data_IF_786387615607
#
_entry.id   IF_786387615607
#
_cell.length_a   1.000
_cell.length_b   1.000
_cell.length_c   1.000
_cell.angle_alpha   90.00
_cell.angle_beta   90.00
_cell.angle_gamma   90.00
#
_symmetry.space_group_name_H-M   'P 1'
#
loop_
_entity.id
_entity.type
_entity.pdbx_description
1 polymer ?
#
# COMPACT_ATOMS: atom_id res chain seq x y z
N UNK A 1 0.07 4.13 -14.81
CA UNK A 1 0.30 2.62 -14.08
C UNK A 1 -0.07 2.46 -12.50
N UNK A 2 -0.46 1.41 -12.27
CA UNK A 2 -0.41 1.31 -10.45
C UNK A 2 0.94 1.89 -9.90
N UNK A 3 1.69 1.35 -10.44
CA UNK A 3 3.28 1.94 -9.41
C UNK A 3 3.46 3.07 -9.85
N UNK A 4 3.15 3.66 -10.59
CA UNK A 4 3.55 5.47 -10.82
C UNK A 4 2.69 5.99 -10.06
N UNK A 5 1.19 5.52 -9.59
CA UNK A 5 0.04 6.17 -8.35
C UNK A 5 1.20 6.14 -7.19
N UNK A 6 1.27 4.24 -7.02
CA UNK A 6 2.11 3.70 -5.53
C UNK A 6 3.12 5.11 -5.37
N UNK A 7 3.94 5.34 -6.15
CA UNK A 7 4.73 6.12 -6.10
C UNK A 7 5.17 7.56 -5.79
N UNK A 8 3.72 8.22 -6.55
CA UNK A 8 3.42 9.28 -6.26
C UNK A 8 2.74 9.88 -4.58
N UNK A 9 2.30 8.67 -4.18
CA UNK A 9 1.13 8.48 -2.92
C UNK A 9 2.62 8.50 -1.50
N UNK A 10 3.34 7.57 -1.78
CA UNK A 10 4.77 7.28 -1.13
C UNK A 10 5.94 8.53 -0.88
N UNK A 11 5.53 9.66 -2.49
CA UNK A 11 6.15 10.82 -2.67
C UNK A 11 5.64 11.72 -1.21
N UNK A 12 4.12 11.65 -1.51
CA UNK A 12 3.17 12.50 -0.86
C UNK A 12 2.92 11.98 0.74
N UNK A 13 3.32 10.96 0.83
CA UNK A 13 2.96 10.71 2.17
C UNK A 13 3.88 11.50 3.42
N UNK A 14 4.83 12.14 3.58
CA UNK A 14 5.32 12.87 4.39
C UNK A 14 4.50 14.24 4.58
N UNK A 15 4.59 14.88 3.20
CA UNK A 15 3.65 15.85 3.20
C UNK A 15 2.06 16.22 3.77
N UNK A 16 1.65 14.59 3.60
CA UNK A 16 0.17 14.15 4.47
C UNK A 16 0.17 14.67 5.87
N UNK A 17 1.15 13.44 6.39
CA UNK A 17 1.30 13.51 8.00
C UNK A 17 1.83 15.05 8.00
N UNK A 18 2.42 15.90 7.67
CA UNK A 18 2.98 16.99 8.05
C UNK A 18 0.95 18.13 8.03
N UNK A 19 0.75 18.19 7.18
CA UNK A 19 -0.31 18.59 6.59
C UNK A 19 -2.31 17.92 7.86
N UNK A 20 -1.63 16.59 8.38
CA UNK A 20 -2.40 16.15 9.36
C UNK A 20 -1.94 16.83 10.78
N UNK A 21 -0.70 17.01 11.08
CA UNK A 21 -0.04 17.39 11.93
C UNK A 21 -0.51 19.09 12.12
N UNK A 22 -0.44 19.93 11.25
CA UNK A 22 -1.12 21.37 11.12
C UNK A 22 -2.57 20.76 11.72
N UNK A 23 -3.13 20.41 10.77
CA UNK A 23 -4.90 20.26 10.95
C UNK A 23 -4.78 19.72 12.72
N UNK A 24 -4.17 18.98 13.20
CA UNK A 24 -4.45 18.14 14.84
C UNK A 24 -4.03 19.26 15.70
N UNK A 25 -2.95 20.45 15.56
CA UNK A 25 -2.44 20.89 16.67
C UNK A 25 -3.19 22.34 16.62
N UNK A 26 -4.06 22.49 14.95
CA UNK A 26 -5.23 23.86 15.20
C UNK A 26 -6.58 23.05 15.76
N UNK A 27 -6.94 22.00 16.90
CA UNK A 27 -7.40 21.58 17.02
C UNK A 27 -8.40 21.01 15.98
N UNK A 28 -8.31 20.73 15.17
CA UNK A 28 -9.03 20.03 13.82
C UNK A 28 -8.87 18.66 13.95
N UNK A 29 -10.24 17.73 13.52
CA UNK A 29 -9.33 16.53 13.16
C UNK A 29 -9.42 15.97 11.67
N UNK A 30 -7.91 15.28 11.12
CA UNK A 30 -8.41 15.17 9.95
C UNK A 30 -8.59 13.86 9.31
N UNK A 31 -9.44 14.22 8.60
CA UNK A 31 -9.79 12.64 7.61
C UNK A 31 -9.09 12.86 6.11
N UNK A 32 -8.21 11.67 5.89
CA UNK A 32 -7.58 11.35 5.17
C UNK A 32 -7.67 10.46 3.97
N UNK A 33 -8.78 11.06 3.09
CA UNK A 33 -8.37 10.30 1.93
C UNK A 33 -7.56 9.49 0.98
N UNK A 34 -7.91 8.80 0.57
CA UNK A 34 -6.67 7.53 -0.54
C UNK A 34 -7.98 7.18 -1.52
N UNK A 35 -7.43 6.88 -2.75
CA UNK A 35 -8.04 6.29 -3.62
C UNK A 35 -7.77 4.82 -3.79
N UNK A 36 -6.77 4.28 -3.42
CA UNK A 36 -6.44 3.06 -3.14
C UNK A 36 -5.77 2.59 -2.33
N UNK A 37 -5.89 1.47 -1.27
CA UNK A 37 -4.62 0.85 -0.60
C UNK A 37 -3.29 0.71 -1.12
N UNK A 38 -3.29 -0.13 -2.58
CA UNK A 38 -1.68 -0.89 -2.94
C UNK A 38 -1.57 -2.52 -2.49
N UNK A 39 -2.59 -2.46 -1.67
CA UNK A 39 -2.36 -3.98 -0.72
C UNK A 39 -1.28 -4.86 -1.83
N UNK A 40 -2.28 -5.19 -3.08
CA UNK A 40 -1.97 -6.09 -3.98
C UNK A 40 -0.24 -5.80 -4.89
N UNK A 41 0.26 -4.62 -4.75
CA UNK A 41 1.39 -4.45 -4.78
C UNK A 41 2.67 -5.15 -4.18
N UNK A 42 2.09 -5.12 -2.72
CA UNK A 42 3.35 -6.24 -1.70
C UNK A 42 2.74 -7.23 -1.28
N UNK A 43 1.88 -7.43 -1.16
CA UNK A 43 1.10 -9.14 -1.11
C UNK A 43 1.96 -9.89 -1.38
N UNK A 44 2.34 -9.73 -2.92
CA UNK A 44 3.44 -10.69 -3.75
C UNK A 44 4.46 -11.11 -2.63
N UNK A 45 5.09 -9.85 -2.62
CA UNK A 45 6.65 -9.75 -1.70
C UNK A 45 6.84 -9.81 -0.35
N UNK A 46 5.62 -9.51 0.82
CA UNK A 46 5.25 -10.18 2.19
C UNK A 46 4.13 -10.58 2.35
N UNK A 47 4.36 -11.78 2.86
CA UNK A 47 3.07 -12.51 3.42
C UNK A 47 3.10 -12.27 5.30
N UNK A 48 1.64 -12.55 5.81
CA UNK A 48 1.24 -11.91 6.91
C UNK A 48 2.56 -13.14 7.66
N UNK A 49 3.12 -12.85 9.21
CA UNK A 49 3.85 -13.72 9.52
C UNK A 49 5.55 -13.50 9.18
N UNK A 50 5.91 -12.94 7.78
CA UNK A 50 7.02 -12.99 7.15
C UNK A 50 7.96 -11.38 7.68
N UNK A 51 9.46 -11.46 8.23
CA UNK A 51 9.76 -10.11 8.31
C UNK A 51 10.88 -10.16 7.04
N UNK A 52 10.76 -8.82 6.76
CA UNK A 52 12.36 -8.53 5.91
C UNK A 52 13.19 -7.72 6.36
N UNK A 53 13.92 -7.60 5.67
CA UNK A 53 15.45 -6.45 6.27
C UNK A 53 14.81 -4.58 6.29
N UNK A 54 14.87 -4.90 5.18
CA UNK A 54 13.97 -3.50 4.56
C UNK A 54 12.73 -3.16 3.46
N UNK A 55 11.74 -2.82 4.19
CA UNK A 55 10.36 -2.86 2.78
C UNK A 55 9.96 -1.45 2.01
N UNK A 56 11.19 -1.04 1.33
CA UNK A 56 10.95 0.08 0.33
C UNK A 56 10.58 0.14 -0.95
N UNK A 57 10.02 1.01 -1.42
CA UNK A 57 9.35 1.17 -2.89
C UNK A 57 10.01 0.73 -3.41
N UNK A 58 11.53 0.45 -4.06
CA UNK A 58 12.28 0.21 -4.59
C UNK A 58 11.67 -1.68 -5.19
N UNK A 59 11.33 -2.67 -3.81
CA UNK A 59 10.73 -3.65 -3.84
C UNK A 59 9.37 -3.69 -5.28
N UNK A 60 8.70 -2.79 -5.11
CA UNK A 60 7.47 -2.66 -6.57
C UNK A 60 8.21 -2.17 -7.33
N UNK A 61 9.59 -1.59 -7.53
CA UNK A 61 9.58 -1.71 -9.00
C UNK A 61 10.57 -2.89 -8.95
N UNK A 62 10.86 -3.42 -8.99
CA UNK A 62 11.65 -5.14 -8.97
C UNK A 62 10.44 -5.63 -9.03
N UNK A 63 9.47 -5.83 -8.66
CA UNK A 63 8.27 -6.65 -8.84
C UNK A 63 7.71 -6.34 -9.92
N UNK A 64 7.45 -5.31 -10.49
CA UNK A 64 7.10 -4.40 -11.60
C UNK A 64 7.67 -5.08 -13.09
N UNK A 65 9.10 -4.86 -12.71
CA UNK A 65 10.33 -5.43 -13.29
C UNK A 65 10.00 -6.97 -13.90
N UNK A 66 9.86 -7.56 -12.78
CA UNK A 66 9.50 -9.22 -13.27
C UNK A 66 7.99 -9.79 -13.71
N UNK A 67 6.96 -8.59 -13.50
CA UNK A 67 5.57 -8.62 -14.12
C UNK A 67 5.82 -8.32 -15.15
N UNK A 68 7.02 -7.71 -16.55
CA UNK A 68 6.98 -6.62 -17.42
C UNK A 68 7.06 -8.43 -18.35
N UNK A 69 7.57 -9.81 -17.49
CA UNK A 69 7.65 -10.71 -18.27
C UNK A 69 6.50 -11.66 -18.42
N UNK A 70 5.66 -11.77 -17.36
CA UNK A 70 4.33 -12.51 -17.29
C UNK A 70 3.52 -12.35 -18.74
N UNK A 71 3.37 -13.47 -19.17
CA UNK A 71 1.87 -13.51 -20.31
C UNK A 71 0.97 -14.58 -19.79
N UNK A 72 -0.20 -14.70 -20.79
CA UNK A 72 -1.62 -15.61 -20.54
C UNK A 72 -1.14 -16.49 -21.45
N UNK A 73 -0.85 -17.36 -21.41
CA UNK A 73 -0.99 -18.92 -22.26
C UNK A 73 -2.31 -19.51 -22.17
N UNK A 74 -2.84 -20.05 -23.47
CA UNK A 74 -3.92 -20.93 -23.19
C UNK A 74 -3.31 -22.38 -22.70
N UNK A 75 -4.10 -22.85 -21.79
CA UNK A 75 -3.66 -24.01 -21.51
C UNK A 75 -4.56 -25.07 -21.63
N UNK A 76 -4.76 -26.45 -21.74
CA UNK A 76 -5.67 -27.39 -22.54
C UNK A 76 -5.88 -28.27 -21.41
N UNK A 77 -7.03 -28.62 -20.58
CA UNK A 77 -6.96 -30.10 -20.05
C UNK A 77 -7.81 -31.25 -20.91
N UNK A 78 -7.87 -32.42 -21.26
CA UNK A 78 -8.51 -33.60 -21.81
C UNK A 78 -9.27 -34.10 -20.56
N UNK A 79 -10.71 -33.93 -20.64
CA UNK A 79 -11.31 -34.80 -19.92
C UNK A 79 -12.33 -35.28 -20.48
N UNK A 80 -12.37 -36.97 -20.53
CA UNK A 80 -13.25 -37.49 -21.99
C UNK A 80 -12.83 -37.12 -23.21
N UNK A 81 -13.58 -36.82 -23.90
CA UNK A 81 -13.70 -36.25 -25.28
C UNK A 81 -13.63 -35.15 -25.40
N UNK A 82 -13.80 -34.25 -23.89
CA UNK A 82 -14.05 -33.04 -24.11
C UNK A 82 -12.80 -32.53 -24.02
N UNK A 83 -12.62 -30.94 -24.19
CA UNK A 83 -10.81 -30.10 -24.31
C UNK A 83 -11.60 -29.27 -23.86
N UNK A 84 -11.40 -28.74 -22.84
CA UNK A 84 -11.55 -27.60 -21.90
C UNK A 84 -9.73 -26.68 -22.14
N UNK A 85 -10.34 -25.38 -22.71
CA UNK A 85 -9.19 -24.19 -22.64
C UNK A 85 -9.51 -23.44 -21.53
N UNK A 86 -8.26 -23.06 -21.02
CA UNK A 86 -8.42 -21.94 -19.71
C UNK A 86 -6.88 -21.14 -19.75
N UNK A 87 -7.01 -19.93 -19.39
CA UNK A 87 -5.79 -19.05 -19.52
C UNK A 87 -4.88 -19.63 -18.25
N UNK A 88 -3.70 -19.49 -18.19
CA UNK A 88 -2.21 -19.54 -16.84
C UNK A 88 -1.78 -19.08 -17.20
N UNK A 89 -1.58 -17.95 -16.40
CA UNK A 89 -0.61 -16.82 -16.24
C UNK A 89 0.98 -17.79 -16.35
N UNK A 90 2.08 -17.48 -16.87
CA UNK A 90 3.44 -17.96 -17.43
C UNK A 90 4.18 -16.74 -17.32
N UNK A 91 5.37 -17.18 -16.91
CA UNK A 91 6.81 -15.80 -16.53
C UNK A 91 7.70 -16.62 -17.70
N UNK A 92 8.13 -15.77 -18.64
CA UNK A 92 9.41 -15.55 -19.07
C UNK A 92 10.29 -15.89 -18.38
N UNK A 93 11.45 -17.13 -18.91
CA UNK A 93 12.60 -17.15 -18.36
C UNK A 93 13.64 -16.53 -18.86
N UNK A 94 14.21 -15.83 -18.30
CA UNK A 94 15.85 -14.58 -18.59
C UNK A 94 16.37 -15.59 -19.89
N UNK A 95 16.40 -16.86 -19.67
CA UNK A 95 17.51 -17.63 -20.77
C UNK A 95 16.35 -18.02 -21.66
N UNK A 96 14.93 -17.79 -22.23
CA UNK A 96 13.90 -17.89 -23.25
C UNK A 96 13.95 -16.47 -23.61
N UNK A 97 14.28 -15.34 -23.23
CA UNK A 97 14.53 -14.21 -23.74
C UNK A 97 15.83 -14.36 -24.86
N UNK A 98 16.96 -14.80 -24.92
CA UNK A 98 17.41 -15.03 -25.43
C UNK A 98 17.17 -15.75 -27.01
N UNK A 99 16.12 -16.69 -26.72
CA UNK A 99 15.73 -17.74 -27.82
C UNK A 99 14.49 -16.79 -28.55
N UNK A 100 13.95 -15.56 -28.21
CA UNK A 100 12.73 -15.05 -28.32
C UNK A 100 12.88 -13.72 -28.98
N UNK A 101 13.59 -13.20 -28.45
CA UNK A 101 14.68 -11.66 -29.20
C UNK A 101 16.07 -11.68 -29.85
N UNK A 102 16.47 -13.16 -29.80
CA UNK A 102 18.09 -13.34 -30.42
C UNK A 102 18.80 -12.13 -30.12
N UNK A 103 18.40 -11.48 -28.95
CA UNK A 103 19.31 -10.57 -28.52
C UNK A 103 19.71 -10.07 -27.18
N UNK A 104 20.87 -10.03 -27.27
CA UNK A 104 21.72 -9.83 -25.59
C UNK A 104 21.13 -8.37 -24.90
N UNK A 105 20.43 -7.31 -25.73
CA UNK A 105 20.85 -5.68 -25.24
C UNK A 105 19.62 -5.97 -24.25
N UNK A 106 17.87 -6.86 -24.13
CA UNK A 106 16.84 -7.15 -23.87
C UNK A 106 17.44 -7.63 -22.23
N UNK A 107 19.30 -8.49 -22.51
CA UNK A 107 19.43 -8.86 -21.02
C UNK A 107 20.14 -7.89 -20.47
N UNK A 108 20.84 -7.05 -21.17
CA UNK A 108 21.66 -6.19 -20.77
C UNK A 108 20.61 -5.08 -20.37
N UNK A 109 19.88 -4.66 -20.74
CA UNK A 109 18.66 -3.83 -20.46
C UNK A 109 17.99 -3.79 -19.12
N UNK A 110 17.50 -4.94 -18.74
CA UNK A 110 17.15 -5.79 -17.31
C UNK A 110 17.95 -5.75 -16.52
N UNK A 111 19.04 -6.30 -16.65
CA UNK A 111 20.52 -6.32 -15.49
C UNK A 111 20.65 -4.81 -15.67
N UNK A 112 21.16 -3.94 -16.37
CA UNK A 112 21.29 -2.64 -15.91
C UNK A 112 20.15 -1.56 -14.95
N UNK A 113 18.75 -2.27 -15.33
CA UNK A 113 17.49 -1.68 -14.57
C UNK A 113 17.60 -2.08 -13.63
N UNK A 114 17.72 -3.99 -12.67
CA UNK A 114 17.83 -4.13 -11.36
C UNK A 114 18.77 -3.73 -10.91
N UNK A 115 20.09 -3.25 -11.47
CA UNK A 115 21.61 -2.42 -10.59
C UNK A 115 21.02 -1.19 -10.43
N UNK A 116 20.23 -0.54 -11.29
CA UNK A 116 19.85 0.74 -10.85
C UNK A 116 18.79 0.88 -9.91
N UNK A 117 17.86 0.01 -9.84
CA UNK A 117 16.63 -0.20 -8.96
C UNK A 117 17.35 -0.27 -7.55
N UNK A 118 18.47 -1.66 -7.11
CA UNK A 118 19.37 -1.52 -6.07
C UNK A 118 20.09 -0.99 -5.43
N UNK A 119 20.95 -0.02 -6.67
CA UNK A 119 21.62 1.06 -6.04
C UNK A 119 20.76 2.03 -5.63
N UNK A 120 19.55 2.67 -5.93
CA UNK A 120 18.43 3.82 -5.41
C UNK A 120 18.17 3.59 -4.11
N UNK A 121 18.44 4.35 -3.16
CA UNK A 121 18.06 4.24 -1.89
C UNK A 121 16.73 4.98 -1.93
N UNK A 122 15.78 4.91 -2.19
CA UNK A 122 14.71 5.86 -2.48
C UNK A 122 14.04 6.48 -1.08
N UNK A 123 14.48 5.39 -0.09
CA UNK A 123 13.83 5.81 1.56
C UNK A 123 12.22 5.99 1.23
N UNK A 124 11.53 5.72 0.47
CA UNK A 124 10.10 5.20 0.11
C UNK A 124 9.62 4.50 1.15
N UNK A 125 8.53 4.50 1.55
CA UNK A 125 8.02 3.35 2.41
C UNK A 125 7.26 2.42 1.11
N UNK A 126 7.33 1.21 1.51
CA UNK A 126 6.75 0.08 0.80
C UNK A 126 4.76 0.24 0.91
N UNK A 127 4.39 0.70 1.70
CA UNK A 127 3.07 1.10 2.36
C UNK A 127 3.28 2.25 2.97
N UNK A 128 2.84 3.17 1.92
CA UNK A 128 2.50 4.67 2.51
C UNK A 128 1.57 4.89 3.54
N UNK A 129 0.27 3.80 3.75
CA UNK A 129 -0.63 3.76 4.47
C UNK A 129 -0.18 3.72 5.80
N UNK A 130 0.89 2.19 6.37
CA UNK A 130 1.24 1.83 7.29
C UNK A 130 2.47 3.30 7.83
N UNK A 131 3.16 3.34 6.94
CA UNK A 131 4.40 4.30 7.42
C UNK A 131 3.41 5.99 7.83
N UNK A 132 2.43 6.21 7.30
CA UNK A 132 1.13 7.47 7.85
C UNK A 132 0.75 6.81 9.46
N UNK A 133 0.53 5.95 9.56
CA UNK A 133 -0.64 5.58 10.29
C UNK A 133 0.80 5.25 12.01
N UNK A 134 1.66 4.59 11.51
CA UNK A 134 2.90 4.63 12.80
C UNK A 134 3.40 6.09 13.17
N UNK A 135 3.20 6.70 11.77
CA UNK A 135 4.09 8.17 12.21
C UNK A 135 3.05 9.24 12.94
N UNK A 136 1.76 9.04 12.70
CA UNK A 136 1.32 9.87 13.62
C UNK A 136 1.02 9.20 15.14
N UNK A 137 0.71 7.34 15.12
CA UNK A 137 1.11 7.14 16.10
C UNK A 137 1.91 7.05 17.43
N UNK A 138 2.80 7.13 16.39
CA UNK A 138 4.94 7.62 17.53
C UNK A 138 4.67 8.83 18.12
N UNK A 139 3.72 9.72 17.68
CA UNK A 139 3.45 11.24 17.85
C UNK A 139 2.34 10.89 18.94
N UNK A 140 1.76 10.05 19.48
CA UNK A 140 0.92 9.97 20.34
C UNK A 140 -0.41 10.07 19.97
N UNK A 141 -1.14 10.27 18.84
CA UNK A 141 -2.68 10.15 18.44
C UNK A 141 -2.90 9.12 17.89
N UNK A 142 -4.27 8.79 18.03
CA UNK A 142 -5.28 7.51 17.77
C UNK A 142 -5.77 7.80 16.44
N UNK A 143 -4.94 6.61 15.24
CA UNK A 143 -5.49 6.50 13.86
C UNK A 143 -6.31 5.50 13.76
N UNK A 144 -7.57 5.84 13.26
CA UNK A 144 -8.25 4.64 12.58
C UNK A 144 -7.63 4.65 11.13
N UNK A 145 -8.22 3.43 10.55
CA UNK A 145 -8.29 3.04 9.18
C UNK A 145 -9.05 2.51 8.43
N UNK A 146 -10.52 2.92 7.55
CA UNK A 146 -11.02 2.36 7.62
C UNK A 146 -10.87 2.13 5.59
N UNK A 147 -10.18 1.25 5.54
CA UNK A 147 -9.78 0.34 4.20
C UNK A 147 -10.33 -0.73 4.49
N UNK A 148 -10.23 -1.86 3.15
CA UNK A 148 -10.46 -3.36 3.12
C UNK A 148 -9.31 -4.26 2.93
N UNK A 149 -8.01 -3.05 3.14
CA UNK A 149 -6.88 -4.24 3.09
C UNK A 149 -6.92 -5.26 4.29
N UNK A 150 -6.25 -5.80 4.14
CA UNK A 150 -5.85 -7.50 5.24
C UNK A 150 -4.65 -7.71 5.49
N UNK A 151 -3.74 -7.09 4.80
CA UNK A 151 -2.06 -7.13 5.53
C UNK A 151 -2.03 -5.79 5.79
N UNK A 152 -0.70 -5.62 6.80
CA UNK A 152 -0.47 -4.13 7.94
C UNK A 152 1.15 -4.70 7.82
N UNK A 153 2.03 -3.51 7.35
CA UNK A 153 3.36 -3.61 7.36
C UNK A 153 3.96 -2.54 8.92
N UNK A 154 4.55 -3.64 9.35
CA UNK A 154 4.65 -2.86 11.08
C UNK A 154 6.45 -2.73 10.71
N UNK A 155 7.30 -1.10 10.33
CA UNK A 155 8.09 -0.81 10.18
C UNK A 155 8.91 -0.85 11.45
N UNK A 156 10.01 -1.17 11.72
CA UNK A 156 10.83 -1.25 13.05
C UNK A 156 11.24 0.23 13.48
N UNK A 157 11.85 0.59 12.62
CA UNK A 157 12.22 2.12 12.78
C UNK A 157 11.67 3.66 11.68
N UNK A 158 10.57 4.39 12.17
CA UNK A 158 9.89 5.68 11.36
C UNK A 158 10.53 6.69 11.85
N UNK A 159 11.73 7.10 11.31
CA UNK A 159 12.84 8.27 11.12
C UNK A 159 12.54 8.54 9.94
N UNK A 160 13.09 9.47 9.79
CA UNK A 160 12.93 10.12 8.29
C UNK A 160 12.91 8.77 7.22
N UNK A 161 12.10 8.36 6.31
CA UNK A 161 11.66 7.46 5.79
C UNK A 161 11.58 5.82 6.04
N UNK A 162 11.05 4.94 6.06
CA UNK A 162 10.58 3.53 6.51
C UNK A 162 11.86 2.70 6.19
N UNK A 163 12.33 2.88 7.67
CA UNK A 163 14.12 2.31 7.69
C UNK A 163 14.01 1.09 8.95
N UNK A 164 14.64 -0.07 8.52
CA UNK A 164 14.77 -0.94 9.31
C UNK A 164 13.83 -2.19 9.20
N UNK A 165 14.19 -3.09 10.06
CA UNK A 165 13.04 -4.57 9.69
C UNK A 165 11.76 -4.16 9.47
N UNK A 166 10.90 -4.82 8.55
CA UNK A 166 9.80 -4.99 8.57
C UNK A 166 8.74 -5.95 8.72
N UNK A 167 7.65 -6.01 9.51
CA UNK A 167 7.03 -7.23 10.14
C UNK A 167 5.69 -6.99 8.99
N UNK A 168 5.18 -8.08 8.70
CA UNK A 168 3.94 -8.45 8.15
C UNK A 168 3.19 -8.77 9.00
N UNK A 169 1.75 -8.32 9.31
CA UNK A 169 1.20 -9.20 10.29
C UNK A 169 -0.63 -8.77 9.67
N UNK A 170 -1.32 -9.75 9.88
CA UNK A 170 -3.13 -9.74 9.37
C UNK A 170 -3.75 -8.89 10.36
N UNK A 171 -4.62 -7.93 9.40
CA UNK A 171 -4.94 -7.09 10.37
C UNK A 171 -6.52 -7.48 10.44
N UNK A 172 -6.76 -7.40 11.95
CA UNK A 172 -8.35 -7.91 11.70
C UNK A 172 -9.32 -7.41 11.31
N UNK A 173 -10.31 -8.04 11.29
CA UNK A 173 -11.94 -7.36 10.31
C UNK A 173 -12.42 -6.50 11.43
N UNK A 174 -12.62 -5.33 10.12
CA UNK A 174 -13.33 -3.42 10.27
C UNK A 174 -14.40 -3.57 11.01
N UNK A 175 -14.72 -3.06 12.04
CA UNK A 175 -15.84 -2.66 12.04
C UNK A 175 -16.09 -1.12 11.54
N UNK A 176 -16.78 -1.25 10.62
CA UNK A 176 -17.12 0.42 10.14
C UNK A 176 -17.60 1.33 10.78
N UNK A 177 -19.01 0.78 11.74
CA UNK A 177 -19.93 1.28 12.52
C UNK A 177 -18.91 1.94 13.56
N UNK A 178 -18.26 0.84 14.29
CA UNK A 178 -17.68 0.93 15.38
C UNK A 178 -16.49 2.60 15.24
N UNK A 179 -16.10 1.85 14.36
CA UNK A 179 -14.95 2.98 14.22
C UNK A 179 -14.98 4.28 13.37
N UNK A 180 -16.33 4.72 13.00
CA UNK A 180 -16.74 5.99 12.93
C UNK A 180 -17.39 6.60 14.18
N UNK A 181 -17.72 5.98 14.94
CA UNK A 181 -18.46 6.08 16.41
C UNK A 181 -17.49 6.28 16.99
N UNK A 182 -16.45 6.18 16.66
CA UNK A 182 -15.19 6.00 17.95
C UNK A 182 -14.33 7.58 17.50
N UNK A 183 -14.50 7.81 16.21
CA UNK A 183 -13.97 9.00 15.80
C UNK A 183 -15.14 10.29 15.79
N UNK A 184 -16.30 10.29 15.69
CA UNK A 184 -17.31 11.12 16.03
C UNK A 184 -17.26 11.58 17.23
N UNK A 185 -16.85 10.62 18.62
CA UNK A 185 -16.75 10.71 19.85
C UNK A 185 -15.28 10.90 20.91
N UNK A 186 -14.38 11.08 19.37
CA UNK A 186 -12.93 11.32 20.14
C UNK A 186 -11.97 10.00 20.50
N UNK A 187 -12.06 9.23 20.44
CA UNK A 187 -11.53 8.10 20.57
C UNK A 187 -10.42 7.77 19.53
N UNK A 188 -10.92 8.24 18.38
CA UNK A 188 -9.86 8.21 17.28
C UNK A 188 -9.40 9.91 16.89
N UNK A 189 -8.59 10.51 16.44
CA UNK A 189 -8.16 11.68 16.52
C UNK A 189 -7.82 11.94 15.08
N UNK A 190 -7.23 10.92 14.18
CA UNK A 190 -7.30 10.20 12.89
C UNK A 190 -7.65 9.45 11.82
N UNK A 191 -8.76 9.94 11.27
CA UNK A 191 -9.17 8.57 10.45
C UNK A 191 -8.47 8.74 8.92
N UNK A 192 -8.28 7.32 8.37
CA UNK A 192 -7.59 7.23 6.93
C UNK A 192 -8.73 6.07 6.34
N UNK A 193 -8.33 6.56 4.96
CA UNK A 193 -10.17 5.57 4.35
C UNK A 193 -10.41 5.82 2.93
N UNK A 194 -11.10 5.26 2.12
CA UNK A 194 -10.59 4.72 0.51
C UNK A 194 -12.08 5.17 0.69
N UNK A 195 -12.26 5.17 -0.65
CA UNK A 195 -13.89 5.24 -1.29
C UNK A 195 -15.16 4.21 -0.54
N UNK A 196 -14.49 3.38 0.47
CA UNK A 196 -15.32 2.90 1.55
C UNK A 196 -16.06 3.28 2.49
N UNK A 197 -15.28 4.72 2.58
CA UNK A 197 -16.06 6.11 3.33
C UNK A 197 -17.13 6.56 2.95
N UNK A 198 -17.05 6.86 1.58
CA UNK A 198 -18.08 7.75 1.13
C UNK A 198 -19.21 7.64 1.18
N UNK A 199 -19.90 6.18 1.23
CA UNK A 199 -21.36 5.65 1.48
C UNK A 199 -21.38 5.17 2.87
N UNK A 200 -22.57 5.22 3.27
CA UNK A 200 -23.24 5.02 4.45
C UNK A 200 -22.77 5.33 5.47
N UNK A 201 -21.86 6.23 5.88
CA UNK A 201 -20.83 6.27 6.59
C UNK A 201 -20.83 7.85 7.07
N UNK A 202 -21.38 8.59 8.05
CA UNK A 202 -21.07 10.18 8.47
C UNK A 202 -20.41 10.29 9.51
N UNK A 203 -19.35 11.13 8.90
CA UNK A 203 -18.24 11.86 9.76
C UNK A 203 -18.56 13.43 9.63
N UNK A 204 -19.40 13.48 10.68
CA UNK A 204 -19.05 15.29 11.01
C UNK A 204 -19.68 15.37 12.61
N UNK A 205 -19.18 16.60 12.63
CA UNK A 205 -19.69 17.34 14.17
C UNK A 205 -21.03 17.69 13.86
N UNK A 206 -21.53 17.25 15.10
CA UNK A 206 -22.69 17.70 15.50
C UNK A 206 -23.29 17.99 17.20
N UNK A 207 -24.05 18.07 17.50
CA UNK A 207 -24.74 17.89 18.97
C UNK A 207 -24.91 16.30 19.84
N UNK A 208 -25.20 15.71 18.34
CA UNK A 208 -25.04 14.51 19.06
C UNK A 208 -24.00 13.43 19.49
N UNK A 209 -22.99 14.09 19.06
CA UNK A 209 -21.22 13.36 19.26
C UNK A 209 -20.70 13.97 20.69
N UNK A 210 -19.62 13.76 21.21
CA UNK A 210 -18.62 14.51 22.44
C UNK A 210 -17.47 15.33 21.56
N UNK A 211 -17.42 14.74 20.68
CA UNK A 211 -15.93 15.53 20.02
C UNK A 211 -16.95 16.27 18.75
N UNK A 212 -16.63 17.62 19.32
CA UNK A 212 -17.06 18.76 18.43
C UNK A 212 -16.01 19.57 17.23
N UNK A 213 -14.64 19.00 17.82
CA UNK A 213 -13.74 19.59 16.77
C UNK A 213 -13.84 19.27 15.66
N UNK A 214 -13.65 20.63 14.68
CA UNK A 214 -13.86 21.03 13.39
C UNK A 214 -13.14 19.49 12.55
N UNK A 215 -14.08 18.67 11.33
CA UNK A 215 -13.42 18.25 10.66
C UNK A 215 -12.78 18.78 9.74
N UNK A 216 -11.29 17.92 9.15
CA UNK A 216 -10.60 18.42 7.56
C UNK A 216 -10.54 17.20 6.80
N UNK A 217 -10.40 17.56 5.27
CA UNK A 217 -9.87 16.74 4.56
C UNK A 217 -8.84 16.33 3.98
N UNK A 218 -7.92 15.78 4.27
CA UNK A 218 -6.84 15.79 2.92
C UNK A 218 -6.77 14.88 1.93
N UNK A 219 -6.46 15.18 0.88
CA UNK A 219 -6.75 13.82 -0.42
C UNK A 219 -5.61 14.11 -1.54
#
# INVERSE_FOLDING_TARGET
TPTIRQLLFSIKAEEAIQAALEQLKAGHKPIIQINRTMESNYTSLIQPGMAMPKAEFALCLLNCLKDMFKYKALAATKKGKAVKYYEVEQTFDMKDLKKFFNNDEAKKAYDFLVKKINSTDTSLPLSPIDYFVQSLENKGYKVGEMTQRKTILKYENIKVGATGKTHAVMRKKIDKKRMASDFNNGVLDVLIGNRVMSSGISLHCSDAFTDQRKRTVIT
#
